data_IF_138958811433
#
_entry.id   IF_138958811433
#
_cell.length_a   1.000
_cell.length_b   1.000
_cell.length_c   1.000
_cell.angle_alpha   90.00
_cell.angle_beta   90.00
_cell.angle_gamma   90.00
#
_symmetry.space_group_name_H-M   'P 1'
#
loop_
_entity.id
_entity.type
_entity.pdbx_description
1 polymer ?
#
# COMPACT_ATOMS: atom_id res chain seq x y z
N UNK A 1 -5.42 78.79 -9.39
CA UNK A 1 -4.63 77.65 -10.26
C UNK A 1 -4.94 75.97 -9.99
N UNK A 2 -6.20 75.73 -10.68
CA UNK A 2 -6.59 74.22 -11.39
C UNK A 2 -7.20 74.73 -12.31
N UNK A 3 -6.60 73.91 -13.43
CA UNK A 3 -6.89 73.85 -14.89
C UNK A 3 -7.90 72.86 -14.86
N UNK A 4 -9.37 73.09 -15.13
CA UNK A 4 -10.41 71.71 -15.93
C UNK A 4 -9.82 70.69 -16.97
N UNK A 5 -9.29 69.91 -17.24
CA UNK A 5 -9.19 69.10 -17.95
C UNK A 5 -9.92 68.26 -18.46
N UNK A 6 -10.39 68.62 -19.71
CA UNK A 6 -11.61 67.57 -20.16
C UNK A 6 -10.75 66.20 -20.46
N UNK A 7 -11.82 65.29 -20.11
CA UNK A 7 -10.67 64.13 -20.10
C UNK A 7 -12.35 63.21 -21.16
N UNK A 8 -12.09 63.30 -22.41
CA UNK A 8 -12.63 62.11 -23.50
C UNK A 8 -13.81 60.98 -23.13
N UNK A 9 -14.97 60.76 -23.41
CA UNK A 9 -15.16 59.82 -22.92
C UNK A 9 -15.20 58.98 -24.67
N UNK A 10 -14.21 57.88 -23.84
CA UNK A 10 -13.82 56.63 -25.60
C UNK A 10 -14.70 55.51 -25.06
N UNK A 11 -15.44 55.12 -26.07
CA UNK A 11 -16.30 54.18 -25.32
C UNK A 11 -15.35 52.74 -25.24
N UNK A 12 -15.84 51.70 -24.42
CA UNK A 12 -14.49 51.09 -24.27
C UNK A 12 -14.84 49.47 -25.20
N UNK A 13 -14.05 49.53 -25.88
CA UNK A 13 -13.32 48.24 -27.32
C UNK A 13 -12.84 47.06 -26.57
N UNK A 14 -13.49 46.02 -26.17
CA UNK A 14 -13.22 44.72 -26.25
C UNK A 14 -13.65 43.90 -25.04
N UNK A 15 -15.10 43.12 -25.60
CA UNK A 15 -15.67 42.40 -24.67
C UNK A 15 -14.82 40.97 -24.68
N UNK A 16 -14.25 40.81 -23.48
CA UNK A 16 -13.68 39.85 -23.00
C UNK A 16 -14.74 38.53 -23.03
N UNK A 17 -14.70 37.33 -23.27
CA UNK A 17 -15.56 35.96 -23.14
C UNK A 17 -15.75 35.48 -21.90
N UNK A 18 -14.69 35.83 -21.12
CA UNK A 18 -14.32 35.26 -19.09
C UNK A 18 -13.81 36.24 -19.09
N UNK A 19 -13.86 36.23 -18.00
CA UNK A 19 -12.97 37.59 -16.75
C UNK A 19 -12.27 36.65 -15.37
N UNK A 20 -12.55 35.06 -15.66
CA UNK A 20 -11.96 34.43 -14.29
C UNK A 20 -10.46 34.31 -13.99
N UNK A 21 -9.70 34.56 -14.98
CA UNK A 21 -8.64 34.37 -14.57
C UNK A 21 -8.02 35.86 -14.50
N UNK A 22 -8.57 37.25 -14.93
CA UNK A 22 -8.67 38.59 -14.05
C UNK A 22 -8.66 38.43 -13.01
N UNK A 23 -10.02 37.98 -12.39
CA UNK A 23 -10.15 38.03 -11.15
C UNK A 23 -9.49 36.88 -10.35
N UNK A 24 -9.26 36.32 -10.86
CA UNK A 24 -8.29 35.30 -10.17
C UNK A 24 -6.40 36.35 -9.60
N UNK A 25 -6.36 36.96 -10.53
CA UNK A 25 -5.28 37.86 -10.53
C UNK A 25 -5.84 39.28 -9.94
N UNK A 26 -6.99 39.72 -9.35
CA UNK A 26 -7.26 40.61 -8.82
C UNK A 26 -7.13 42.10 -9.80
N UNK A 27 -6.65 41.79 -11.45
CA UNK A 27 -6.59 43.02 -12.07
C UNK A 27 -8.17 43.00 -12.77
N UNK A 28 -7.88 44.34 -13.62
CA UNK A 28 -8.77 44.78 -14.60
C UNK A 28 -8.41 43.89 -16.13
N UNK A 29 -9.15 43.72 -16.87
CA UNK A 29 -8.96 43.70 -18.56
C UNK A 29 -8.30 44.03 -18.90
N UNK A 30 -7.79 44.95 -19.22
CA UNK A 30 -6.83 46.17 -20.00
C UNK A 30 -5.45 46.30 -19.26
N UNK A 31 -5.33 45.22 -18.16
CA UNK A 31 -3.72 45.24 -17.26
C UNK A 31 -2.61 45.49 -18.44
N UNK A 32 -2.17 46.64 -18.01
CA UNK A 32 -0.49 46.43 -19.04
C UNK A 32 0.42 44.53 -18.28
N UNK A 33 1.53 44.46 -18.87
CA UNK A 33 2.22 43.40 -18.30
C UNK A 33 3.00 43.87 -17.36
N UNK A 34 3.42 45.16 -16.79
CA UNK A 34 3.91 45.33 -15.62
C UNK A 34 2.92 45.53 -14.67
N UNK A 35 1.70 45.93 -14.64
CA UNK A 35 0.64 45.64 -13.49
C UNK A 35 0.33 43.98 -13.23
N UNK A 36 0.12 43.05 -14.06
CA UNK A 36 -0.31 41.60 -14.33
C UNK A 36 1.39 41.23 -13.17
N UNK A 37 2.20 41.24 -13.80
CA UNK A 37 3.63 40.67 -13.37
C UNK A 37 3.51 41.39 -11.54
N UNK A 38 3.19 42.92 -11.39
CA UNK A 38 3.57 43.37 -9.82
C UNK A 38 1.78 42.32 -9.07
N UNK A 39 0.84 41.89 -9.66
CA UNK A 39 -0.40 41.30 -9.32
C UNK A 39 0.04 40.26 -8.54
N UNK A 40 0.39 39.48 -9.95
CA UNK A 40 1.27 38.04 -9.87
C UNK A 40 2.18 38.04 -8.68
N UNK A 41 3.11 38.71 -8.54
CA UNK A 41 4.20 38.47 -7.35
C UNK A 41 3.42 38.78 -5.90
N UNK A 42 2.50 39.75 -5.99
CA UNK A 42 2.40 39.94 -4.22
C UNK A 42 0.92 38.83 -3.73
N UNK A 43 0.47 37.97 -4.87
CA UNK A 43 -0.52 36.94 -4.37
C UNK A 43 0.51 35.48 -4.37
N UNK A 44 1.75 35.47 -5.26
CA UNK A 44 2.71 34.68 -5.10
C UNK A 44 3.35 34.56 -3.61
N UNK A 45 3.52 35.49 -3.18
CA UNK A 45 4.71 35.79 -1.77
C UNK A 45 3.26 35.83 -0.52
N UNK A 46 1.78 35.93 -1.08
CA UNK A 46 0.88 35.53 0.13
C UNK A 46 0.24 34.45 0.14
N UNK A 47 0.52 33.23 -1.10
CA UNK A 47 -0.08 32.07 -0.88
C UNK A 47 1.03 31.11 -1.27
N UNK A 48 2.48 31.59 -0.73
CA UNK A 48 3.70 30.68 -0.85
C UNK A 48 3.37 29.60 0.01
N UNK A 49 3.95 28.29 -0.66
CA UNK A 49 3.75 27.04 0.26
C UNK A 49 4.44 26.66 1.17
N UNK A 50 5.92 27.94 1.29
CA UNK A 50 6.73 27.79 3.04
C UNK A 50 5.89 28.65 3.54
N UNK A 51 5.25 29.73 3.38
CA UNK A 51 4.31 30.83 4.14
C UNK A 51 3.12 30.02 4.65
N UNK A 52 2.46 29.02 4.38
CA UNK A 52 1.37 28.18 4.66
C UNK A 52 1.00 27.24 4.38
N UNK A 53 2.57 26.28 5.19
CA UNK A 53 1.99 25.18 5.78
C UNK A 53 1.19 24.04 5.70
N UNK A 54 0.64 23.42 5.07
CA UNK A 54 -0.56 22.43 5.76
C UNK A 54 -2.06 22.77 5.64
N UNK A 55 -2.09 23.97 4.91
CA UNK A 55 -3.46 24.68 4.13
C UNK A 55 -3.58 24.42 2.86
N UNK A 56 -4.48 23.73 2.89
CA UNK A 56 -5.08 22.93 1.21
C UNK A 56 -5.38 24.30 0.47
N UNK A 57 -6.23 25.08 1.02
CA UNK A 57 -6.83 26.30 0.30
C UNK A 57 -6.08 27.01 -0.05
N UNK A 58 -4.77 27.73 0.46
CA UNK A 58 -3.44 28.39 0.10
C UNK A 58 -3.12 27.67 -1.19
N UNK A 59 -2.64 26.19 -1.55
CA UNK A 59 -2.09 25.56 -2.44
C UNK A 59 -3.12 25.36 -3.18
N UNK A 60 -4.60 25.31 -3.41
CA UNK A 60 -5.29 25.51 -4.40
C UNK A 60 -5.50 27.04 -4.98
N UNK A 61 -5.74 27.70 -3.77
CA UNK A 61 -5.25 29.31 -4.66
C UNK A 61 -4.16 29.82 -5.40
N UNK A 62 -2.93 29.18 -4.95
CA UNK A 62 -1.28 29.08 -5.93
C UNK A 62 -1.59 28.88 -6.57
N UNK A 63 -2.34 27.73 -6.91
CA UNK A 63 -2.25 27.06 -8.20
C UNK A 63 -2.87 27.86 -9.56
N UNK A 64 -4.17 28.15 -9.25
CA UNK A 64 -4.74 28.90 -9.38
C UNK A 64 -4.64 30.61 -10.32
N UNK A 65 -3.80 31.01 -9.22
CA UNK A 65 -2.88 32.17 -9.82
C UNK A 65 -1.56 31.98 -10.77
N UNK A 66 -1.05 31.17 -10.55
CA UNK A 66 0.03 30.20 -11.67
C UNK A 66 -0.55 29.69 -12.70
N UNK A 67 -1.91 29.36 -12.78
CA UNK A 67 -2.40 28.84 -14.14
C UNK A 67 -2.79 30.54 -15.04
N UNK A 68 -3.21 31.47 -14.32
CA UNK A 68 -4.07 32.34 -14.58
C UNK A 68 -2.63 33.39 -14.74
N UNK A 69 -1.77 33.52 -14.18
CA UNK A 69 -0.53 34.30 -15.24
C UNK A 69 0.35 33.84 -15.94
N UNK A 70 0.47 32.32 -16.38
CA UNK A 70 0.55 31.83 -17.67
C UNK A 70 -0.32 32.45 -18.79
N UNK A 71 -1.61 32.08 -18.98
CA UNK A 71 -2.16 32.85 -19.78
C UNK A 71 -1.94 33.99 -20.25
N UNK A 72 -2.51 35.25 -19.23
CA UNK A 72 -2.17 36.08 -19.26
C UNK A 72 -1.28 37.07 -19.82
N UNK A 73 0.08 36.08 -18.96
CA UNK A 73 1.35 36.64 -19.60
C UNK A 73 2.07 36.58 -20.90
N UNK A 74 1.58 35.58 -21.80
CA UNK A 74 1.84 35.54 -23.09
C UNK A 74 0.58 36.23 -23.77
N UNK A 75 0.71 37.14 -24.43
CA UNK A 75 0.30 37.65 -25.98
C UNK A 75 -0.83 37.06 -26.48
N UNK A 76 -0.23 35.99 -27.01
CA UNK A 76 -0.80 35.01 -27.91
C UNK A 76 -2.28 34.38 -27.20
N UNK A 77 -1.58 33.55 -26.00
CA UNK A 77 -2.78 32.99 -25.21
C UNK A 77 -3.84 33.91 -24.64
N UNK A 78 -3.18 34.76 -24.08
CA UNK A 78 -4.04 36.28 -23.78
C UNK A 78 -5.23 36.48 -24.79
N UNK A 79 -4.76 36.90 -26.18
CA UNK A 79 -5.65 37.13 -27.15
C UNK A 79 -6.63 36.19 -27.44
N UNK A 80 -6.01 34.99 -27.39
CA UNK A 80 -7.07 33.48 -27.56
C UNK A 80 -8.49 33.21 -26.55
N UNK A 81 -7.39 33.61 -25.31
CA UNK A 81 -8.30 33.63 -24.60
C UNK A 81 -9.24 34.73 -24.01
N UNK A 82 -8.97 35.76 -24.58
CA UNK A 82 -10.30 36.67 -24.55
C UNK A 82 -11.06 36.57 -25.63
N UNK A 83 -10.66 36.05 -26.54
CA UNK A 83 -11.27 35.56 -28.13
C UNK A 83 -12.35 34.56 -27.70
N UNK A 84 -11.95 33.60 -27.30
CA UNK A 84 -12.85 32.02 -27.24
C UNK A 84 -12.88 31.86 -25.92
N UNK A 85 -12.38 32.24 -24.52
CA UNK A 85 -12.80 31.63 -23.46
C UNK A 85 -11.75 30.66 -23.11
N UNK A 86 -11.86 30.06 -21.83
CA UNK A 86 -11.17 28.74 -21.90
C UNK A 86 -11.21 27.66 -22.54
N UNK A 87 -12.42 27.45 -23.39
CA UNK A 87 -12.33 26.36 -24.06
C UNK A 87 -11.63 26.60 -25.65
N UNK A 88 -11.10 27.98 -26.01
CA UNK A 88 -10.45 28.34 -26.85
C UNK A 88 -8.84 27.76 -26.79
N UNK A 89 -8.65 27.92 -25.24
CA UNK A 89 -7.43 27.00 -25.17
C UNK A 89 -7.45 25.54 -25.12
N UNK A 90 -8.03 24.47 -24.60
CA UNK A 90 -8.44 23.46 -24.66
C UNK A 90 -8.29 22.94 -26.34
N UNK A 91 -8.79 23.52 -27.57
CA UNK A 91 -8.60 23.06 -28.80
C UNK A 91 -7.52 23.66 -29.43
N UNK A 92 -6.71 24.26 -28.93
CA UNK A 92 -5.05 24.36 -29.47
C UNK A 92 -3.90 23.86 -28.93
N UNK A 93 -4.25 23.08 -27.89
CA UNK A 93 -2.77 22.30 -27.60
C UNK A 93 -3.08 20.43 -28.28
N UNK A 94 -2.67 20.23 -29.23
CA UNK A 94 -2.66 19.31 -29.44
C UNK A 94 -2.08 18.31 -28.26
N UNK A 95 -2.68 17.21 -27.86
CA UNK A 95 -2.62 15.96 -27.33
C UNK A 95 -2.94 16.16 -25.46
N UNK A 96 -4.12 15.46 -25.94
CA UNK A 96 -4.85 14.93 -24.73
C UNK A 96 -4.09 13.68 -23.72
N UNK A 97 -4.41 14.50 -22.57
CA UNK A 97 -3.25 13.32 -21.42
C UNK A 97 -3.81 14.36 -19.92
N UNK A 98 -4.88 13.66 -19.00
CA UNK A 98 -4.97 14.18 -17.81
C UNK A 98 -3.68 13.86 -16.96
N UNK A 99 -2.57 14.87 -17.32
CA UNK A 99 -1.56 15.14 -16.48
C UNK A 99 -1.66 16.19 -15.40
N UNK A 100 -1.85 16.00 -14.43
CA UNK A 100 -1.61 16.87 -13.29
C UNK A 100 -1.20 18.16 -13.47
N UNK A 101 -2.10 19.01 -12.96
CA UNK A 101 -1.04 20.31 -13.51
C UNK A 101 -0.09 20.92 -12.93
N UNK A 102 0.11 19.87 -11.77
CA UNK A 102 1.51 19.95 -11.12
C UNK A 102 2.55 19.44 -12.19
N UNK A 103 2.66 18.92 -12.53
CA UNK A 103 3.40 18.11 -14.11
C UNK A 103 3.77 19.19 -15.06
N UNK A 104 3.00 19.37 -15.43
CA UNK A 104 2.78 21.06 -16.40
C UNK A 104 3.81 22.36 -15.81
N UNK A 105 3.56 22.54 -14.65
CA UNK A 105 4.18 23.89 -14.07
C UNK A 105 5.41 23.39 -13.57
N UNK A 106 6.04 21.85 -13.64
CA UNK A 106 7.42 21.61 -13.34
C UNK A 106 8.39 22.03 -14.66
N UNK A 107 7.62 21.61 -15.41
CA UNK A 107 7.89 21.81 -16.87
C UNK A 107 8.71 22.90 -17.50
N UNK A 108 7.75 23.99 -17.59
CA UNK A 108 8.29 25.49 -17.38
C UNK A 108 8.70 26.47 -16.42
N UNK A 109 8.54 26.18 -14.93
CA UNK A 109 9.12 27.25 -13.99
C UNK A 109 10.09 26.45 -13.52
N UNK A 110 10.87 25.47 -13.76
CA UNK A 110 11.87 24.72 -13.36
C UNK A 110 13.03 24.23 -14.24
N UNK A 111 13.75 25.47 -14.38
CA UNK A 111 14.84 25.14 -15.51
C UNK A 111 15.60 24.29 -15.06
N UNK A 112 16.02 23.50 -16.76
CA UNK A 112 16.21 21.87 -16.60
C UNK A 112 16.82 21.65 -15.63
N UNK A 113 16.07 20.83 -14.96
CA UNK A 113 16.48 20.25 -13.68
C UNK A 113 16.98 18.46 -15.00
N UNK A 114 18.51 18.31 -14.70
CA UNK A 114 19.01 17.20 -15.15
C UNK A 114 18.01 16.17 -14.95
N UNK A 115 16.91 15.77 -15.80
CA UNK A 115 16.04 14.62 -15.44
C UNK A 115 17.17 13.57 -14.91
N UNK A 116 17.64 13.05 -13.62
CA UNK A 116 18.08 11.99 -12.97
C UNK A 116 18.21 11.04 -13.95
N UNK A 117 19.15 9.97 -13.72
CA UNK A 117 19.12 9.32 -14.93
C UNK A 117 18.09 8.05 -13.92
N UNK A 118 17.68 7.63 -14.89
CA UNK A 118 16.45 6.83 -14.38
C UNK A 118 16.72 5.73 -13.23
N UNK A 119 16.20 5.84 -12.19
CA UNK A 119 16.36 4.50 -11.51
C UNK A 119 16.24 3.71 -11.75
N UNK A 120 16.56 2.12 -11.45
CA UNK A 120 15.20 0.79 -11.33
C UNK A 120 14.60 1.10 -10.32
N UNK A 121 13.22 0.59 -10.13
CA UNK A 121 12.43 0.24 -8.87
C UNK A 121 13.11 -1.24 -7.81
N UNK A 122 12.71 -0.27 -6.46
CA UNK A 122 13.33 -0.68 -5.33
C UNK A 122 12.71 -2.31 -5.49
N UNK A 123 13.56 -2.90 -5.14
CA UNK A 123 12.99 -4.32 -4.32
C UNK A 123 11.93 -4.25 -3.02
N UNK A 124 11.44 -4.33 -2.31
CA UNK A 124 10.70 -4.60 -1.37
C UNK A 124 10.75 -6.29 -0.59
N UNK A 125 11.59 -6.22 0.53
CA UNK A 125 11.42 -7.48 1.04
C UNK A 125 11.04 -7.78 2.58
N UNK A 126 9.73 -8.48 2.35
CA UNK A 126 9.35 -8.37 4.24
C UNK A 126 10.70 -9.44 5.01
N UNK A 127 10.61 -9.00 5.83
CA UNK A 127 11.80 -9.54 7.15
C UNK A 127 10.62 -10.19 8.32
N UNK A 128 10.22 -11.73 8.54
CA UNK A 128 9.43 -12.10 9.25
C UNK A 128 11.07 -11.47 10.94
N UNK A 129 10.17 -10.87 11.41
CA UNK A 129 11.15 -11.15 13.38
C UNK A 129 9.92 -11.36 13.93
N UNK A 130 10.57 -12.24 15.30
CA UNK A 130 9.72 -13.10 16.52
C UNK A 130 10.07 -11.09 17.24
N UNK A 131 8.94 -11.25 18.00
CA UNK A 131 9.09 -10.53 19.39
C UNK A 131 10.25 -10.24 19.84
N UNK A 132 10.77 -11.52 20.10
CA UNK A 132 12.01 -11.37 21.29
C UNK A 132 13.01 -10.87 20.49
N UNK A 133 13.20 -11.01 19.42
CA UNK A 133 14.34 -10.57 18.22
C UNK A 133 14.02 -8.87 18.51
N UNK A 134 13.00 -8.83 18.28
CA UNK A 134 12.78 -6.63 18.07
C UNK A 134 13.14 -6.54 19.40
N UNK A 135 12.84 -7.29 20.76
CA UNK A 135 13.28 -6.88 22.25
C UNK A 135 14.55 -6.57 22.14
N UNK A 136 15.07 -7.50 22.47
CA UNK A 136 16.94 -8.15 22.07
C UNK A 136 17.82 -7.05 21.02
N UNK A 137 17.12 -7.57 19.99
CA UNK A 137 17.97 -6.61 19.10
C UNK A 137 18.86 -8.02 18.49
N UNK A 138 19.06 -7.83 17.50
CA UNK A 138 19.34 -9.59 16.71
C UNK A 138 20.20 -9.49 14.94
N UNK A 139 21.16 -9.60 15.07
CA UNK A 139 22.01 -9.80 13.21
C UNK A 139 21.57 -10.96 12.90
N UNK A 140 20.70 -10.79 11.57
CA UNK A 140 20.12 -11.88 10.84
C UNK A 140 20.40 -12.12 9.37
N UNK A 141 20.88 -13.08 8.89
CA UNK A 141 21.84 -12.86 7.22
C UNK A 141 20.51 -13.18 6.66
N UNK A 142 20.51 -12.72 5.48
CA UNK A 142 18.91 -12.61 4.35
C UNK A 142 19.32 -12.89 2.93
N UNK A 143 19.34 -14.33 2.28
CA UNK A 143 19.63 -14.30 1.06
C UNK A 143 18.96 -13.10 0.12
N UNK A 144 19.24 -12.36 -0.35
CA UNK A 144 19.06 -11.32 -1.59
C UNK A 144 18.78 -12.28 -3.14
N UNK A 145 17.92 -12.09 -3.53
CA UNK A 145 18.33 -11.99 -4.88
C UNK A 145 18.20 -11.47 -6.00
N UNK A 146 19.14 -10.74 -6.53
CA UNK A 146 18.76 -9.84 -7.63
C UNK A 146 19.58 -10.03 -8.89
N UNK A 147 18.97 -9.41 -10.10
CA UNK A 147 19.78 -8.91 -11.02
C UNK A 147 20.66 -8.13 -11.54
N UNK A 148 21.84 -8.29 -11.84
CA UNK A 148 23.12 -7.89 -12.16
C UNK A 148 23.63 -7.85 -13.24
N UNK A 149 24.26 -7.23 -14.12
CA UNK A 149 24.50 -7.41 -16.02
C UNK A 149 25.16 -8.19 -15.85
N UNK A 150 25.29 -9.64 -16.80
CA UNK A 150 26.02 -10.69 -16.70
C UNK A 150 27.25 -10.77 -17.26
N UNK A 151 28.35 -10.65 -16.00
CA UNK A 151 29.36 -10.89 -16.23
C UNK A 151 30.40 -11.70 -17.75
N UNK A 152 29.03 -12.74 -18.31
CA UNK A 152 29.75 -13.23 -19.04
C UNK A 152 29.58 -12.71 -20.43
N UNK A 153 28.95 -11.50 -21.14
CA UNK A 153 28.47 -11.00 -21.88
C UNK A 153 28.67 -10.01 -21.51
N UNK A 154 28.98 -8.77 -20.61
CA UNK A 154 29.15 -7.71 -20.61
C UNK A 154 27.87 -7.29 -21.38
N UNK A 155 27.04 -7.35 -20.37
CA UNK A 155 25.14 -6.94 -20.69
C UNK A 155 25.25 -6.50 -22.63
N UNK A 156 26.33 -7.34 -23.10
CA UNK A 156 25.61 -7.43 -24.69
C UNK A 156 24.70 -8.86 -24.84
N UNK A 157 24.47 -9.71 -23.70
CA UNK A 157 23.29 -10.66 -24.09
C UNK A 157 23.78 -11.56 -25.16
N UNK A 158 25.07 -11.99 -25.89
CA UNK A 158 25.36 -12.52 -26.66
C UNK A 158 26.60 -13.18 -26.06
N UNK A 159 27.20 -14.56 -26.64
CA UNK A 159 28.71 -14.56 -26.35
C UNK A 159 29.76 -13.90 -27.13
N UNK A 160 30.55 -14.29 -26.09
CA UNK A 160 31.99 -13.18 -26.73
C UNK A 160 32.65 -13.51 -27.91
N UNK A 161 32.60 -12.27 -29.06
CA UNK A 161 32.94 -12.16 -29.99
C UNK A 161 31.64 -12.95 -31.34
N UNK A 162 30.53 -13.05 -30.36
CA UNK A 162 29.45 -13.67 -31.70
C UNK A 162 28.84 -11.75 -32.31
N UNK A 163 28.37 -11.81 -33.53
CA UNK A 163 28.17 -11.07 -34.46
C UNK A 163 26.74 -10.86 -34.39
N UNK A 164 25.76 -9.65 -34.09
CA UNK A 164 24.40 -9.12 -34.26
C UNK A 164 24.15 -9.25 -35.72
N UNK A 165 23.33 -10.01 -36.25
CA UNK A 165 23.25 -10.16 -37.47
C UNK A 165 21.88 -9.08 -37.78
N UNK A 166 21.72 -7.96 -38.82
CA UNK A 166 20.35 -7.81 -39.40
C UNK A 166 19.32 -8.39 -39.58
N UNK A 167 18.07 -7.81 -39.12
CA UNK A 167 16.83 -8.18 -39.37
C UNK A 167 16.42 -8.09 -40.63
N UNK A 168 16.82 -8.99 -41.37
CA UNK A 168 16.25 -9.25 -42.92
C UNK A 168 14.76 -8.37 -43.11
N UNK A 169 13.77 -8.43 -41.97
CA UNK A 169 12.09 -8.52 -41.86
C UNK A 169 12.34 -7.30 -42.14
N UNK A 170 12.61 -6.43 -41.32
CA UNK A 170 12.86 -4.89 -41.06
C UNK A 170 14.08 -4.27 -41.56
N UNK A 171 14.86 -4.61 -42.16
CA UNK A 171 16.07 -4.22 -42.41
C UNK A 171 16.91 -3.27 -41.65
N UNK A 172 16.80 -3.66 -40.40
CA UNK A 172 17.37 -2.76 -39.33
C UNK A 172 16.69 -1.95 -38.56
N UNK A 173 14.95 -1.71 -38.99
CA UNK A 173 14.54 -0.32 -38.90
C UNK A 173 13.44 -0.78 -37.40
N UNK A 174 13.75 -2.02 -37.16
CA UNK A 174 12.87 -2.30 -35.79
C UNK A 174 11.32 -2.38 -36.12
N UNK A 175 11.08 -1.48 -36.69
CA UNK A 175 9.29 -1.66 -37.12
C UNK A 175 8.79 -1.66 -38.28
N UNK A 176 8.04 -2.37 -38.53
CA UNK A 176 7.10 -2.61 -39.91
C UNK A 176 5.87 -2.00 -40.05
N UNK A 177 5.53 -0.97 -41.18
CA UNK A 177 4.46 -0.41 -41.14
C UNK A 177 3.05 -1.70 -41.71
N UNK A 178 2.28 -1.82 -40.93
CA UNK A 178 1.13 -2.37 -41.07
C UNK A 178 -0.32 -1.44 -40.93
N UNK A 179 -0.69 -1.83 -42.31
CA UNK A 179 -2.06 -1.18 -42.71
C UNK A 179 -3.47 -1.75 -42.34
N UNK A 180 -3.77 -0.62 -41.04
CA UNK A 180 -5.37 -0.90 -40.65
C UNK A 180 -6.04 -0.73 -41.20
N UNK A 181 -7.50 -1.18 -41.47
CA UNK A 181 -8.71 -0.31 -42.03
C UNK A 181 -9.18 -0.42 -40.98
N UNK A 182 -9.19 1.14 -40.63
CA UNK A 182 -10.20 1.79 -39.73
C UNK A 182 -11.52 2.53 -39.97
N UNK A 183 -12.25 1.99 -41.40
CA UNK A 183 -13.15 2.33 -41.67
C UNK A 183 -13.40 1.71 -43.19
N UNK A 184 -14.55 1.74 -43.72
CA UNK A 184 -14.36 1.06 -45.07
C UNK A 184 -14.14 2.38 -45.66
N UNK A 185 -13.01 2.04 -46.79
CA UNK A 185 -12.51 2.73 -47.94
C UNK A 185 -11.05 3.46 -47.06
N UNK A 186 -11.00 3.16 -45.75
CA UNK A 186 -10.26 4.46 -44.99
C UNK A 186 -8.59 3.60 -44.94
N UNK A 187 -7.62 2.95 -45.45
CA UNK A 187 -6.73 2.22 -44.71
C UNK A 187 -5.62 3.26 -44.45
N UNK A 188 -5.70 3.43 -43.05
CA UNK A 188 -3.87 4.21 -42.14
C UNK A 188 -3.08 3.10 -41.88
N UNK A 189 -1.68 3.62 -42.34
CA UNK A 189 -0.41 3.63 -42.37
C UNK A 189 0.10 3.27 -40.39
N UNK A 190 -0.07 2.27 -40.14
CA UNK A 190 0.35 2.32 -38.37
C UNK A 190 1.66 1.25 -38.58
N UNK A 191 2.64 2.25 -37.69
CA UNK A 191 4.34 1.17 -37.41
C UNK A 191 3.77 0.35 -35.87
N UNK A 192 4.10 -0.81 -36.76
CA UNK A 192 4.32 -1.89 -35.38
C UNK A 192 5.73 -2.02 -35.03
N UNK A 193 6.10 -2.52 -34.05
CA UNK A 193 7.43 -3.11 -33.93
C UNK A 193 7.16 -4.77 -34.66
N UNK A 194 8.13 -4.70 -35.41
CA UNK A 194 8.19 -5.55 -36.23
C UNK A 194 8.74 -7.40 -35.45
N UNK A 195 7.90 -8.30 -35.73
CA UNK A 195 8.10 -9.25 -34.65
C UNK A 195 9.00 -10.06 -34.36
N UNK A 196 9.77 -10.39 -35.59
CA UNK A 196 11.05 -11.31 -35.72
C UNK A 196 12.08 -10.66 -35.00
N UNK A 197 11.96 -9.40 -34.87
CA UNK A 197 13.25 -8.56 -33.72
C UNK A 197 12.94 -7.91 -32.68
N UNK A 198 11.88 -8.09 -31.98
CA UNK A 198 10.79 -7.28 -30.93
C UNK A 198 11.66 -5.53 -31.10
N UNK A 199 11.60 -4.99 -32.27
CA UNK A 199 11.75 -3.96 -32.58
C UNK A 199 13.43 -3.52 -32.15
N UNK A 200 14.30 -4.79 -31.87
CA UNK A 200 15.38 -4.31 -31.74
C UNK A 200 16.32 -3.95 -32.88
N UNK A 201 15.96 -4.22 -34.36
CA UNK A 201 16.31 -4.36 -35.46
C UNK A 201 17.31 -4.81 -35.98
N UNK A 202 17.97 -5.47 -35.21
CA UNK A 202 19.15 -6.83 -35.08
C UNK A 202 18.85 -7.94 -34.00
N UNK A 203 19.19 -9.20 -34.80
CA UNK A 203 18.95 -10.49 -34.52
C UNK A 203 20.38 -11.40 -34.30
N UNK A 204 20.21 -12.80 -33.27
CA UNK A 204 21.16 -12.78 -32.83
C UNK A 204 20.80 -14.36 -33.27
N UNK A 205 21.44 -15.14 -33.70
CA UNK A 205 21.35 -16.53 -33.93
C UNK A 205 20.88 -17.56 -32.50
N UNK A 206 20.11 -18.00 -32.01
CA UNK A 206 19.61 -18.87 -31.09
C UNK A 206 21.30 -19.84 -30.21
N UNK A 207 22.33 -19.85 -31.12
CA UNK A 207 23.28 -20.68 -30.94
C UNK A 207 24.70 -19.77 -29.92
N UNK A 208 24.41 -18.64 -30.38
CA UNK A 208 25.32 -17.19 -29.79
C UNK A 208 24.59 -16.68 -29.30
N UNK A 209 23.67 -16.94 -28.50
CA UNK A 209 23.23 -16.50 -27.17
C UNK A 209 23.81 -16.40 -26.35
N UNK A 210 23.98 -15.42 -25.27
CA UNK A 210 24.75 -16.36 -23.68
C UNK A 210 24.49 -17.16 -23.06
N UNK A 211 24.95 -18.61 -22.96
CA UNK A 211 24.64 -19.47 -22.21
C UNK A 211 24.35 -19.09 -20.72
N UNK A 212 24.39 -17.71 -20.11
CA UNK A 212 24.17 -17.50 -18.61
C UNK A 212 22.71 -16.78 -18.42
N UNK A 213 22.62 -15.84 -19.61
CA UNK A 213 21.49 -14.87 -19.35
C UNK A 213 21.04 -15.22 -20.83
N UNK A 214 20.58 -15.92 -21.59
CA UNK A 214 19.87 -16.65 -22.61
C UNK A 214 19.51 -15.21 -23.98
N UNK A 215 20.07 -14.69 -23.76
CA UNK A 215 19.89 -12.89 -24.24
C UNK A 215 19.56 -11.86 -23.46
N UNK A 216 18.98 -11.84 -22.28
CA UNK A 216 18.59 -11.20 -21.28
C UNK A 216 19.28 -9.99 -21.05
N UNK A 217 20.53 -10.29 -21.23
CA UNK A 217 21.64 -9.37 -20.94
C UNK A 217 22.09 -8.97 -19.29
N UNK A 218 21.13 -9.99 -18.42
CA UNK A 218 21.30 -9.76 -16.94
C UNK A 218 21.45 -11.05 -16.42
N UNK A 219 21.71 -11.21 -15.40
CA UNK A 219 21.94 -12.30 -14.39
C UNK A 219 21.38 -12.54 -13.12
N UNK A 220 20.72 -13.78 -12.36
CA UNK A 220 20.47 -13.91 -10.91
C UNK A 220 21.82 -13.80 -10.48
N UNK A 221 21.77 -13.13 -9.76
CA UNK A 221 23.20 -13.34 -8.14
C UNK A 221 22.45 -13.38 -7.11
N UNK A 222 22.56 -14.26 -5.97
CA UNK A 222 22.59 -14.38 -5.35
C UNK A 222 23.05 -13.66 -4.04
N UNK A 223 23.11 -13.09 -3.20
CA UNK A 223 23.69 -12.03 -2.25
C UNK A 223 23.28 -12.39 -0.62
N UNK A 224 24.30 -12.61 -0.04
CA UNK A 224 23.78 -12.72 1.28
C UNK A 224 24.32 -11.23 2.31
N UNK A 225 22.77 -10.62 2.80
CA UNK A 225 22.90 -9.26 3.15
C UNK A 225 22.75 -9.51 5.03
N UNK A 226 23.85 -9.21 5.25
CA UNK A 226 23.54 -9.19 6.97
C UNK A 226 22.74 -7.84 7.51
N UNK A 227 21.81 -8.15 8.36
CA UNK A 227 20.36 -6.86 8.71
C UNK A 227 20.55 -6.82 9.72
N UNK A 228 21.38 -5.56 10.80
CA UNK A 228 20.97 -5.51 12.22
C UNK A 228 19.32 -5.04 12.36
N UNK A 229 19.05 -5.67 13.30
CA UNK A 229 17.50 -5.12 14.09
C UNK A 229 18.03 -4.49 15.43
N UNK A 230 17.58 -3.46 15.34
CA UNK A 230 17.76 -3.17 16.58
C UNK A 230 17.18 -2.79 17.46
N UNK A 231 16.81 -2.71 19.00
CA UNK A 231 16.57 -3.14 19.70
C UNK A 231 14.71 -1.70 19.98
N UNK A 232 13.61 -2.54 19.96
CA UNK A 232 12.92 -1.51 19.79
C UNK A 232 11.73 -1.34 18.49
N UNK A 233 12.64 -1.66 17.55
CA UNK A 233 12.17 -1.02 15.68
C UNK A 233 10.77 -1.97 16.00
N UNK A 234 9.85 -1.01 15.23
CA UNK A 234 8.67 -1.48 15.27
C UNK A 234 8.23 -2.15 13.64
N UNK A 235 6.99 -2.23 13.99
CA UNK A 235 6.64 -3.10 12.16
C UNK A 235 6.20 -2.14 11.42
N UNK A 236 7.14 -2.31 10.15
CA UNK A 236 7.15 -1.32 9.10
C UNK A 236 8.45 -0.45 9.50
N UNK A 237 8.94 -0.65 9.87
CA UNK A 237 10.52 -0.68 9.81
C UNK A 237 10.95 -0.63 8.68
N UNK A 238 11.77 0.12 8.24
CA UNK A 238 12.62 -0.30 6.68
C UNK A 238 13.65 0.21 6.79
N UNK A 239 14.77 -0.99 6.52
CA UNK A 239 16.32 -1.24 6.09
C UNK A 239 16.59 -1.18 4.64
N UNK A 240 17.43 0.05 4.42
CA UNK A 240 18.05 0.03 3.14
C UNK A 240 19.16 -0.28 2.90
N UNK A 241 19.77 -0.60 1.72
CA UNK A 241 20.57 -1.28 0.92
C UNK A 241 20.64 -0.55 -0.01
N UNK A 242 21.82 0.45 -0.16
CA UNK A 242 21.38 1.22 -1.12
C UNK A 242 22.50 0.65 -2.22
N UNK A 243 22.23 0.37 -3.12
CA UNK A 243 22.79 0.15 -4.64
C UNK A 243 22.56 -1.31 -5.03
N UNK A 244 21.87 -2.45 -3.80
CA UNK A 244 22.08 -3.61 -3.63
C UNK A 244 21.28 -4.14 -4.27
N UNK A 245 19.76 -3.53 -4.69
CA UNK A 245 18.82 -3.88 -5.74
C UNK A 245 19.29 -3.90 -7.01
N UNK A 246 18.46 -4.28 -8.42
CA UNK A 246 18.13 -5.01 -9.36
C UNK A 246 18.83 -3.38 -10.57
N UNK A 247 19.75 -4.14 -11.59
CA UNK A 247 20.57 -3.20 -12.22
C UNK A 247 20.06 -3.64 -13.86
N UNK A 248 19.51 -2.61 -14.53
CA UNK A 248 18.82 -2.90 -15.88
C UNK A 248 19.94 -2.73 -16.78
N UNK A 249 20.20 -3.18 -18.28
CA UNK A 249 21.05 -2.97 -19.09
C UNK A 249 20.49 -1.41 -19.59
N UNK A 250 22.10 -0.38 -19.58
CA UNK A 250 21.92 0.90 -20.22
C UNK A 250 21.40 2.07 -19.43
N UNK A 251 21.43 1.65 -17.41
CA UNK A 251 21.49 2.46 -16.70
C UNK A 251 22.27 2.14 -15.39
N UNK A 252 23.14 3.20 -15.24
CA UNK A 252 24.56 3.10 -14.52
C UNK A 252 23.63 3.22 -12.95
N UNK A 253 22.84 3.20 -12.64
CA UNK A 253 22.61 2.97 -11.18
C UNK A 253 21.20 1.96 -10.92
N UNK A 254 21.97 1.48 -9.42
CA UNK A 254 21.52 0.03 -9.73
C UNK A 254 19.85 0.73 -8.12
N UNK A 255 19.05 -0.71 -8.30
CA UNK A 255 18.12 0.42 -7.31
C UNK A 255 18.96 -0.26 -6.05
N UNK A 256 17.75 -0.02 -5.25
CA UNK A 256 17.77 -0.29 -3.44
C UNK A 256 17.13 -1.61 -3.10
N UNK A 257 17.59 -2.63 -2.03
CA UNK A 257 16.64 -3.17 -1.37
C UNK A 257 16.14 -2.81 -0.08
N UNK A 258 14.78 -2.50 -0.31
CA UNK A 258 14.38 -1.83 0.84
C UNK A 258 13.82 -3.27 2.13
N UNK A 259 14.50 -3.38 3.01
CA UNK A 259 14.08 -4.58 3.87
C UNK A 259 12.91 -3.93 5.23
N UNK A 260 11.31 -4.53 4.87
CA UNK A 260 10.56 -3.71 5.50
C UNK A 260 10.33 -5.12 7.00
N UNK A 261 10.08 -4.38 7.72
CA UNK A 261 10.28 -5.41 9.29
C UNK A 261 8.91 -5.68 9.40
N UNK A 262 8.64 -7.22 9.15
CA UNK A 262 6.93 -7.60 9.71
C UNK A 262 7.51 -8.41 11.51
N UNK A 263 6.31 -8.12 11.96
CA UNK A 263 6.45 -8.89 13.59
C UNK A 263 5.62 -9.70 13.00
N UNK A 264 6.28 -11.04 13.73
CA UNK A 264 5.04 -12.47 14.25
C UNK A 264 4.50 -12.42 15.06
N UNK A 265 3.35 -13.27 14.87
CA UNK A 265 2.72 -13.28 15.84
C UNK A 265 2.94 -13.86 17.05
N UNK A 266 3.22 -13.83 18.50
CA UNK A 266 3.27 -14.43 19.56
C UNK A 266 2.66 -14.80 20.54
N UNK A 267 2.03 -15.86 20.99
CA UNK A 267 1.47 -16.63 21.69
C UNK A 267 1.18 -16.24 22.97
N UNK A 268 2.10 -15.75 24.36
CA UNK A 268 1.64 -14.88 25.66
C UNK A 268 1.54 -13.11 24.92
N UNK A 269 2.22 -12.67 24.33
CA UNK A 269 2.49 -10.99 24.28
C UNK A 269 1.84 -10.62 23.02
N UNK A 270 0.90 -9.25 23.13
CA UNK A 270 0.67 -8.37 22.27
C UNK A 270 1.15 -7.24 22.19
N UNK A 271 1.77 -6.84 21.23
CA UNK A 271 2.86 -5.50 21.10
C UNK A 271 1.72 -4.66 20.33
N UNK A 272 1.50 -3.18 21.32
CA UNK A 272 1.24 -2.17 21.03
C UNK A 272 1.66 -1.09 21.53
N UNK A 273 2.37 -0.26 20.17
CA UNK A 273 2.85 0.78 20.18
C UNK A 273 4.65 0.29 21.29
N UNK A 274 5.08 1.06 22.01
CA UNK A 274 5.83 0.45 23.35
C UNK A 274 5.56 -0.28 24.01
N UNK A 275 4.26 -0.39 23.78
CA UNK A 275 3.56 -1.83 25.19
C UNK A 275 3.90 -3.17 25.02
N UNK A 276 3.79 -4.04 25.97
CA UNK A 276 3.23 -5.13 25.72
C UNK A 276 1.41 -5.99 26.13
N UNK A 277 1.07 -6.35 26.09
CA UNK A 277 -0.03 -7.06 26.97
C UNK A 277 0.10 -8.14 26.13
N UNK A 278 -0.76 -8.95 27.83
CA UNK A 278 -0.73 -10.26 27.74
C UNK A 278 -2.29 -10.48 28.58
N UNK A 279 -2.63 -11.46 28.33
CA UNK A 279 -4.01 -12.11 28.65
C UNK A 279 -4.19 -13.13 29.47
N UNK A 280 -4.00 -13.21 31.25
CA UNK A 280 -3.41 -13.93 31.94
C UNK A 280 -5.02 -14.47 32.57
N UNK A 281 -5.66 -15.73 33.00
CA UNK A 281 -6.59 -16.81 33.18
C UNK A 281 -6.05 -16.38 34.56
N UNK A 282 -6.97 -16.18 35.79
CA UNK A 282 -6.57 -16.11 36.89
C UNK A 282 -7.89 -16.88 38.05
N UNK A 283 -7.78 -17.43 39.12
CA UNK A 283 -9.17 -18.33 39.46
C UNK A 283 -9.46 -17.28 40.15
N UNK A 284 -10.99 -17.07 40.64
CA UNK A 284 -11.58 -16.32 41.48
C UNK A 284 -11.10 -16.48 43.00
N UNK A 285 -10.79 -17.27 43.27
CA UNK A 285 -9.44 -17.26 44.85
C UNK A 285 -8.30 -15.96 44.91
N UNK A 286 -7.64 -16.41 43.87
CA UNK A 286 -6.27 -15.72 43.79
C UNK A 286 -7.16 -14.07 42.84
N UNK A 287 -8.06 -14.01 42.36
CA UNK A 287 -8.74 -12.30 42.01
C UNK A 287 -9.24 -11.64 43.50
N UNK A 288 -8.82 -12.54 44.61
CA UNK A 288 -9.85 -12.21 45.76
C UNK A 288 -8.70 -11.78 46.99
N UNK A 289 -8.20 -12.98 47.25
CA UNK A 289 -7.39 -13.02 47.71
C UNK A 289 -5.70 -12.52 47.79
N UNK A 290 -5.70 -12.51 46.24
CA UNK A 290 -3.80 -11.51 46.24
C UNK A 290 -3.04 -13.17 45.58
N UNK A 291 -2.19 -12.38 44.60
CA UNK A 291 -1.41 -13.75 44.11
C UNK A 291 -0.12 -13.02 44.00
N UNK A 292 1.08 -14.33 43.81
CA UNK A 292 2.18 -13.62 43.03
C UNK A 292 2.49 -14.81 41.56
N UNK A 293 2.52 -14.18 40.75
CA UNK A 293 2.33 -14.80 39.39
C UNK A 293 3.56 -14.26 38.75
N UNK A 294 4.44 -15.37 38.79
CA UNK A 294 5.97 -15.76 38.07
C UNK A 294 5.53 -15.54 35.87
N UNK A 295 5.94 -14.43 35.34
CA UNK A 295 5.59 -14.39 34.09
C UNK A 295 7.27 -14.29 33.38
N UNK A 296 7.62 -15.25 32.66
CA UNK A 296 8.62 -15.13 31.91
C UNK A 296 8.91 -14.30 30.56
N UNK A 297 9.38 -13.06 30.76
CA UNK A 297 9.86 -12.45 29.74
C UNK A 297 10.43 -12.54 28.66
N UNK A 298 10.19 -11.98 27.21
CA UNK A 298 10.85 -11.99 26.06
C UNK A 298 12.49 -12.03 26.14
N UNK A 299 12.95 -11.60 27.49
CA UNK A 299 14.21 -11.57 27.63
C UNK A 299 14.81 -12.80 28.23
N UNK A 300 13.94 -13.86 28.57
CA UNK A 300 13.86 -15.07 29.33
C UNK A 300 13.98 -14.46 31.14
N UNK A 301 14.03 -13.86 31.65
CA UNK A 301 14.08 -12.78 32.84
C UNK A 301 12.30 -13.54 33.42
N UNK A 302 12.40 -13.99 34.62
CA UNK A 302 11.14 -14.26 35.30
C UNK A 302 10.38 -12.84 36.09
N UNK A 303 9.47 -12.23 35.85
CA UNK A 303 8.94 -10.69 36.63
C UNK A 303 7.70 -11.72 37.65
N UNK A 304 8.11 -11.31 38.48
CA UNK A 304 6.85 -11.63 39.76
C UNK A 304 5.74 -10.63 39.49
N UNK A 305 4.57 -10.44 39.39
CA UNK A 305 3.82 -9.44 39.22
C UNK A 305 2.71 -9.98 40.36
N UNK A 306 2.88 -9.37 41.85
CA UNK A 306 2.35 -9.40 42.87
C UNK A 306 0.97 -8.45 43.37
N UNK A 307 0.53 -9.10 43.62
CA UNK A 307 -1.25 -8.45 44.29
C UNK A 307 -0.76 -8.56 45.70
N UNK A 308 -1.02 -7.33 46.10
CA UNK A 308 -0.97 -7.21 48.10
C UNK A 308 -2.31 -7.78 48.55
N UNK A 309 -2.53 -8.76 48.59
CA UNK A 309 -3.67 -9.45 49.89
C UNK A 309 -4.39 -8.15 50.53
N UNK A 310 -5.97 -8.22 50.01
CA UNK A 310 -7.03 -7.51 50.38
C UNK A 310 -7.71 -6.75 48.79
N UNK A 311 -6.46 -6.42 47.60
CA UNK A 311 -7.01 -5.43 46.93
C UNK A 311 -7.30 -6.66 45.73
N UNK A 312 -8.69 -6.51 45.42
CA UNK A 312 -9.51 -7.15 44.39
C UNK A 312 -9.23 -7.06 42.72
N UNK A 313 -9.35 -7.67 41.88
CA UNK A 313 -9.16 -7.59 40.49
C UNK A 313 -10.43 -7.30 39.97
N UNK A 314 -10.68 -6.33 39.23
CA UNK A 314 -11.94 -6.26 38.71
C UNK A 314 -11.53 -6.80 37.12
N UNK A 315 -12.19 -7.67 36.75
CA UNK A 315 -12.43 -8.33 35.49
C UNK A 315 -11.90 -7.06 33.52
N UNK A 316 -12.79 -6.41 34.55
CA UNK A 316 -13.16 -4.85 33.07
C UNK A 316 -11.60 -4.12 33.55
N UNK A 317 -10.92 -3.85 34.42
CA UNK A 317 -10.09 -3.16 34.30
C UNK A 317 -8.20 -3.99 33.37
N UNK A 318 -7.46 -3.04 33.15
CA UNK A 318 -6.10 -3.72 32.82
C UNK A 318 -5.12 -3.59 34.10
N UNK A 319 -4.42 -4.23 34.42
CA UNK A 319 -3.22 -4.13 35.55
C UNK A 319 -1.81 -3.86 34.80
N UNK A 320 -1.19 -3.04 35.18
CA UNK A 320 0.36 -2.22 34.77
C UNK A 320 1.62 -2.40 35.50
N UNK A 321 2.61 -3.20 35.26
CA UNK A 321 3.83 -3.45 35.45
C UNK A 321 4.60 -2.04 34.72
N UNK A 322 5.31 -1.48 35.54
CA UNK A 322 5.56 -0.40 34.85
C UNK A 322 7.59 -0.75 34.38
N UNK A 323 8.27 -0.14 33.09
CA UNK A 323 9.28 -0.72 33.00
C UNK A 323 9.13 -1.74 32.10
N UNK A 324 8.37 -2.82 32.00
CA UNK A 324 8.05 -3.84 31.79
C UNK A 324 7.90 -4.55 30.20
N UNK A 325 7.76 -3.02 29.31
CA UNK A 325 7.53 -3.23 27.58
C UNK A 325 8.44 -3.42 27.01
N UNK A 326 8.02 -2.89 25.30
CA UNK A 326 9.33 -2.77 24.44
C UNK A 326 10.33 -1.93 24.78
N UNK A 327 11.78 -2.20 24.44
CA UNK A 327 12.27 -0.70 24.52
C UNK A 327 11.94 0.12 23.86
N UNK A 328 12.16 1.38 24.18
CA UNK A 328 12.02 3.00 22.75
C UNK A 328 12.84 2.88 22.17
N UNK A 329 13.06 2.98 20.83
CA UNK A 329 13.84 2.95 19.46
C UNK A 329 14.53 4.34 20.40
N UNK A 330 15.97 4.78 19.35
CA UNK A 330 16.48 5.48 19.91
C UNK A 330 17.61 5.97 20.97
N UNK A 331 16.63 5.49 22.11
CA UNK A 331 17.27 5.18 23.60
C UNK A 331 18.11 4.49 24.39
N UNK A 332 18.82 3.56 22.77
CA UNK A 332 19.85 2.53 23.14
C UNK A 332 19.37 1.55 23.85
N UNK A 333 17.98 1.61 24.45
CA UNK A 333 17.54 0.63 25.25
C UNK A 333 16.98 0.85 26.58
N UNK A 334 17.62 1.86 27.28
CA UNK A 334 17.38 2.19 28.31
C UNK A 334 15.88 2.81 29.05
N UNK A 335 15.18 3.41 28.26
CA UNK A 335 14.05 3.55 28.32
C UNK A 335 12.85 2.62 27.95
N UNK A 336 11.87 2.04 28.45
CA UNK A 336 10.98 0.47 28.38
C UNK A 336 9.77 1.10 28.81
N UNK A 337 8.66 0.92 27.68
CA UNK A 337 7.27 1.02 27.99
C UNK A 337 6.96 0.27 29.25
N UNK A 338 5.43 -0.25 29.14
CA UNK A 338 4.99 -0.77 30.22
C UNK A 338 3.87 -2.26 29.67
N UNK A 339 4.47 -3.38 30.47
CA UNK A 339 3.51 -4.29 30.50
C UNK A 339 2.34 -3.93 31.02
N UNK A 340 1.32 -4.47 30.49
CA UNK A 340 0.08 -4.24 30.65
C UNK A 340 -1.07 -5.91 30.53
N UNK A 341 -1.30 -6.14 31.64
CA UNK A 341 -2.41 -7.47 32.15
C UNK A 341 -3.44 -7.59 32.27
N UNK A 342 -3.74 -7.98 31.19
CA UNK A 342 -5.29 -8.35 31.10
C UNK A 342 -5.86 -9.55 32.01
N UNK A 343 -6.58 -9.57 33.07
CA UNK A 343 -6.97 -10.44 34.09
C UNK A 343 -8.32 -11.22 33.67
N UNK A 344 -8.43 -12.43 33.35
CA UNK A 344 -9.71 -13.26 32.97
C UNK A 344 -9.85 -14.34 34.25
N UNK A 345 -11.07 -13.87 34.80
CA UNK A 345 -11.21 -14.48 36.35
C UNK A 345 -12.50 -15.71 35.75
N UNK A 346 -11.41 -17.29 35.87
CA UNK A 346 -12.41 -18.21 35.65
C UNK A 346 -12.82 -18.50 37.20
N UNK A 347 -14.61 -18.77 36.71
CA UNK A 347 -15.65 -19.29 38.19
C UNK A 347 -15.44 -20.59 37.71
N UNK A 348 -15.23 -21.32 39.83
CA UNK A 348 -15.91 -22.43 39.27
C UNK A 348 -17.15 -23.06 38.85
N UNK A 349 -17.32 -24.12 38.44
CA UNK A 349 -18.19 -24.84 37.82
C UNK A 349 -19.64 -24.72 38.74
N UNK A 350 -19.00 -25.26 39.59
CA UNK A 350 -20.33 -25.66 40.94
C UNK A 350 -19.91 -25.35 42.33
N UNK A 351 -20.13 -24.78 43.35
CA UNK A 351 -19.78 -24.76 44.81
C UNK A 351 -20.57 -25.56 45.30
N UNK A 352 -19.60 -26.13 46.76
CA UNK A 352 -20.31 -27.10 47.54
C UNK A 352 -21.20 -26.04 48.40
N UNK A 353 -22.24 -26.94 49.25
CA UNK A 353 -22.78 -26.14 50.43
C UNK A 353 -22.39 -25.24 51.06
N UNK A 354 -21.46 -25.73 51.77
CA UNK A 354 -20.52 -25.10 52.73
C UNK A 354 -19.76 -24.24 52.41
N UNK A 355 -19.10 -24.58 51.27
CA UNK A 355 -18.54 -23.05 50.46
C UNK A 355 -19.11 -22.08 50.09
N UNK A 356 -20.65 -22.21 49.93
CA UNK A 356 -21.59 -21.10 49.49
C UNK A 356 -22.12 -20.63 50.86
N UNK A 357 -21.81 -21.36 51.88
CA UNK A 357 -22.34 -20.55 53.18
C UNK A 357 -21.40 -19.61 53.71
N UNK A 358 -19.58 -20.14 53.87
CA UNK A 358 -18.92 -18.95 53.56
C UNK A 358 -18.71 -17.94 52.92
N UNK A 359 -18.66 -17.78 51.54
CA UNK A 359 -18.47 -17.04 50.78
C UNK A 359 -19.57 -15.86 50.98
N UNK A 360 -21.02 -16.52 51.12
CA UNK A 360 -21.98 -15.65 51.77
C UNK A 360 -22.20 -14.90 52.68
N UNK A 361 -20.93 -15.86 53.83
CA UNK A 361 -20.94 -14.73 54.93
C UNK A 361 -19.78 -13.51 54.69
N UNK A 362 -18.33 -14.20 53.80
CA UNK A 362 -17.27 -13.07 53.14
C UNK A 362 -17.78 -11.51 52.14
N UNK A 363 -18.67 -12.31 51.60
CA UNK A 363 -19.31 -11.15 50.81
C UNK A 363 -20.10 -10.39 51.33
N UNK A 364 -20.73 -10.67 52.55
CA UNK A 364 -22.13 -9.95 53.64
C UNK A 364 -23.28 -10.32 52.36
N UNK A 365 -23.60 -11.38 51.38
CA UNK A 365 -25.17 -11.50 50.65
C UNK A 365 -26.26 -11.83 51.87
N UNK A 366 -27.05 -11.00 51.57
CA UNK A 366 -28.36 -10.84 52.86
C UNK A 366 -29.39 -11.57 52.50
N UNK A 367 -29.03 -12.87 51.24
CA UNK A 367 -30.52 -13.43 50.50
C UNK A 367 -30.68 -12.56 49.59
N UNK A 368 -31.30 -13.13 48.10
CA UNK A 368 -31.73 -12.63 47.23
C UNK A 368 -33.06 -12.03 47.76
N UNK A 369 -33.28 -11.14 46.84
CA UNK A 369 -34.66 -10.49 46.87
C UNK A 369 -36.15 -10.81 47.26
N UNK A 370 -37.03 -11.11 47.68
CA UNK A 370 -38.11 -11.46 47.66
C UNK A 370 -38.90 -11.22 47.09
N UNK A 371 -39.40 -12.39 45.68
CA UNK A 371 -40.00 -11.87 44.79
C UNK A 371 -41.88 -11.25 44.93
N UNK A 372 -42.01 -10.18 44.09
CA UNK A 372 -42.94 -9.12 44.15
C UNK A 372 -44.18 -10.41 44.21
N UNK A 373 -45.21 -9.89 44.73
CA UNK A 373 -46.40 -11.01 44.91
C UNK A 373 -47.11 -10.75 43.36
N UNK A 374 -47.12 -11.82 43.04
CA UNK A 374 -47.90 -11.81 41.79
C UNK A 374 -46.88 -12.27 40.28
N UNK A 375 -45.33 -12.24 40.50
CA UNK A 375 -44.14 -12.78 40.06
C UNK A 375 -44.33 -14.38 39.12
N UNK A 376 -44.12 -14.20 38.10
CA UNK A 376 -43.44 -15.92 37.59
C UNK A 376 -41.92 -16.24 37.44
N UNK A 377 -41.75 -17.49 38.62
CA UNK A 377 -40.57 -17.86 38.96
C UNK A 377 -40.45 -18.65 37.28
N UNK A 378 -39.72 -17.73 36.64
CA UNK A 378 -38.44 -18.53 35.70
C UNK A 378 -37.02 -18.66 36.01
N UNK A 379 -36.69 -19.93 35.74
CA UNK A 379 -35.30 -20.79 35.82
C UNK A 379 -34.20 -20.19 34.66
N UNK A 380 -33.22 -19.81 34.71
CA UNK A 380 -32.45 -19.14 33.70
C UNK A 380 -31.85 -20.45 33.55
N UNK A 381 -31.61 -20.62 31.91
CA UNK A 381 -30.66 -21.89 31.44
C UNK A 381 -30.07 -20.79 30.52
N UNK A 382 -28.58 -21.99 30.15
CA UNK A 382 -27.45 -21.19 29.62
C UNK A 382 -28.02 -20.67 27.71
N UNK A 383 -27.76 -20.07 27.23
CA UNK A 383 -28.08 -18.97 26.41
C UNK A 383 -27.61 -20.05 24.79
N UNK A 384 -28.30 -21.13 24.36
CA UNK A 384 -27.92 -21.47 23.34
C UNK A 384 -28.13 -20.80 21.88
N UNK A 385 -27.74 -20.08 21.51
CA UNK A 385 -27.65 -19.40 20.02
C UNK A 385 -28.51 -20.14 19.18
N UNK A 386 -29.96 -20.27 18.40
CA UNK A 386 -30.42 -20.78 17.70
C UNK A 386 -30.03 -20.80 16.44
N UNK A 387 -29.24 -21.63 16.18
CA UNK A 387 -29.13 -21.59 14.24
C UNK A 387 -30.06 -21.04 13.78
N UNK A 388 -29.79 -20.31 12.91
CA UNK A 388 -31.35 -19.27 11.73
C UNK A 388 -31.24 -20.81 11.02
N UNK A 389 -32.23 -20.60 10.99
CA UNK A 389 -33.27 -21.81 9.94
C UNK A 389 -32.92 -20.59 8.44
N UNK A 390 -32.14 -21.22 7.59
CA UNK A 390 -31.97 -20.61 6.56
C UNK A 390 -32.80 -21.60 5.82
N UNK A 391 -33.36 -20.36 5.43
CA UNK A 391 -34.45 -21.58 4.16
C UNK A 391 -33.41 -22.37 3.14
N UNK A 392 -33.42 -23.72 3.52
CA UNK A 392 -33.00 -24.91 2.77
C UNK A 392 -34.81 -24.85 1.94
N UNK A 393 -35.01 -24.47 1.86
CA UNK A 393 -36.32 -24.51 0.04
C UNK A 393 -35.58 -24.01 -1.37
N UNK A 394 -34.50 -24.74 -1.87
CA UNK A 394 -34.56 -25.17 -2.90
C UNK A 394 -32.50 -25.58 -3.61
N UNK A 395 -33.23 -26.56 -3.59
CA UNK A 395 -31.95 -27.34 -4.44
C UNK A 395 -31.61 -29.13 -4.41
N UNK A 396 -33.56 -29.37 -5.20
CA UNK A 396 -33.61 -30.46 -5.26
C UNK A 396 -35.14 -30.53 -6.51
N UNK A 397 -34.65 -29.95 -7.26
CA UNK A 397 -35.72 -29.87 -8.52
C UNK A 397 -35.28 -29.66 -9.90
N UNK A 398 -34.00 -29.62 -10.45
CA UNK A 398 -33.38 -29.72 -11.43
C UNK A 398 -32.90 -30.99 -11.38
N UNK A 399 -32.72 -31.79 -12.73
CA UNK A 399 -32.64 -32.94 -13.45
C UNK A 399 -33.18 -34.51 -12.67
N UNK A 400 -34.71 -33.94 -13.17
CA UNK A 400 -35.52 -35.39 -13.93
C UNK A 400 -36.21 -34.86 -14.98
N UNK A 401 -36.55 -35.68 -16.04
CA UNK A 401 -38.16 -35.94 -16.79
C UNK A 401 -37.46 -34.31 -17.54
N UNK A 402 -36.78 -34.84 -19.04
CA UNK A 402 -37.18 -35.12 -20.42
C UNK A 402 -36.78 -36.03 -21.34
N UNK A 403 -37.04 -37.35 -21.26
CA UNK A 403 -37.55 -38.47 -22.20
C UNK A 403 -38.13 -37.46 -23.34
N UNK A 404 -37.21 -37.37 -24.73
CA UNK A 404 -38.19 -38.34 -25.83
C UNK A 404 -37.14 -38.37 -26.92
N UNK A 405 -37.42 -39.29 -28.25
CA UNK A 405 -37.04 -39.00 -29.63
C UNK A 405 -35.61 -39.18 -30.28
N UNK A 406 -35.63 -40.54 -30.38
CA UNK A 406 -35.17 -41.24 -31.20
C UNK A 406 -34.03 -41.45 -32.19
N UNK A 407 -33.90 -42.73 -32.54
CA UNK A 407 -33.20 -43.27 -33.59
C UNK A 407 -31.55 -44.09 -33.68
N UNK A 408 -31.27 -45.74 -34.22
CA UNK A 408 -31.02 -45.72 -34.91
C UNK A 408 -29.50 -46.40 -34.20
N UNK A 409 -29.66 -47.79 -34.58
CA UNK A 409 -28.40 -48.77 -34.78
C UNK A 409 -27.62 -49.54 -33.97
N UNK A 410 -28.07 -50.56 -33.86
CA UNK A 410 -27.22 -51.85 -33.64
C UNK A 410 -26.56 -52.34 -34.88
N UNK A 411 -25.76 -53.11 -35.04
CA UNK A 411 -25.20 -54.08 -33.81
C UNK A 411 -24.03 -54.24 -33.87
N UNK A 412 -22.98 -54.96 -32.99
CA UNK A 412 -21.72 -55.90 -33.56
C UNK A 412 -20.67 -56.34 -32.58
N UNK A 413 -20.58 -57.20 -31.56
CA UNK A 413 -19.31 -58.24 -31.45
C UNK A 413 -18.35 -57.59 -30.23
N UNK A 414 -17.44 -58.07 -29.53
CA UNK A 414 -17.65 -59.74 -29.17
C UNK A 414 -16.86 -60.09 -28.16
N UNK A 415 -17.38 -60.81 -27.40
CA UNK A 415 -16.05 -61.72 -26.33
C UNK A 415 -15.09 -61.85 -25.77
N UNK A 416 -15.27 -62.25 -24.34
CA UNK A 416 -13.89 -62.80 -23.78
C UNK A 416 -13.15 -61.50 -22.65
N UNK A 417 -13.20 -62.49 -21.72
CA UNK A 417 -13.27 -63.07 -20.75
C UNK A 417 -11.76 -63.16 -19.57
N UNK A 418 -11.98 -63.80 -18.78
CA UNK A 418 -10.64 -63.61 -17.97
C UNK A 418 -10.68 -62.93 -16.60
N UNK A 419 -11.00 -63.75 -15.64
CA UNK A 419 -10.55 -63.13 -13.75
C UNK A 419 -9.06 -63.90 -13.69
N UNK A 420 -8.51 -63.49 -12.16
CA UNK A 420 -7.54 -63.99 -11.62
C UNK A 420 -7.67 -63.65 -10.25
N UNK A 421 -7.97 -64.34 -9.29
CA UNK A 421 -7.45 -63.77 -7.77
C UNK A 421 -6.02 -64.23 -7.53
N UNK A 422 -5.64 -63.98 -6.34
CA UNK A 422 -4.82 -64.62 -5.47
C UNK A 422 -4.03 -63.47 -4.90
N UNK A 423 -4.43 -63.45 -3.53
CA UNK A 423 -4.61 -64.23 -2.43
C UNK A 423 -2.93 -64.00 -1.86
N UNK A 424 -2.57 -63.42 -0.40
CA UNK A 424 -2.29 -63.40 0.69
C UNK A 424 -1.08 -64.09 0.97
N UNK A 425 -0.32 -63.46 1.30
CA UNK A 425 0.66 -64.30 2.79
C UNK A 425 1.02 -62.77 3.79
#
# INVERSE_FOLDING_TARGET
KVTVSVLYWFPPQGMVKETELYEILGVAVDVDENGLKRSYRKLALKYHPDKNQGNEEAAEKFKQIGYAYEILSDSEKRALYDRHGKKGLEQGGGGGGDHDASDIFSMFFGGGRPKGEPKPKDIIHELPVSLEDMYLGKTKKIAATRDRLCDQCDAQGVKPGAQREHCNDCNGRGVRIVMQQVFPGMVQRGQAPCPTCDGQGQRVRPSDLCNKCQGKKVAKEKKVLEVHIEKGMKKGDHIRFSGEGDQIPGVKLSGDILLVIGQKPHDMFKRVGSHLLINHTISLQEALCGFELPIQHLDKRVVVAKLSPGVVIDPNFAWTLHREGMPVPNTGGCERGNLVIHFDVEFPSSLSANARKEVAQALGYAGAPKPAKGANACSLSDYAPQPKRGGRRNMRRAMHDDDDDDDGGHPGHGHGGGGAQCQQM
#
